data_IF_119274354385
#
_entry.id   IF_119274354385
#
_cell.length_a   1.000
_cell.length_b   1.000
_cell.length_c   1.000
_cell.angle_alpha   90.00
_cell.angle_beta   90.00
_cell.angle_gamma   90.00
#
_symmetry.space_group_name_H-M   'P 1'
#
loop_
_entity.id
_entity.type
_entity.pdbx_description
1 polymer ?
#
# COMPACT_ATOMS: atom_id res chain seq x y z
N UNK A 1 -1.96 -19.59 18.11
CA UNK A 1 -0.79 -20.44 17.18
C UNK A 1 -0.83 -19.19 16.21
N UNK A 2 0.34 -18.45 15.94
CA UNK A 2 1.23 -17.62 14.60
C UNK A 2 1.20 -18.73 13.89
N UNK A 3 1.15 -18.67 12.56
CA UNK A 3 1.44 -19.15 11.41
C UNK A 3 1.95 -18.34 10.49
N UNK A 4 2.99 -18.24 10.16
CA UNK A 4 3.81 -17.18 9.49
C UNK A 4 4.04 -17.71 8.21
N UNK A 5 3.32 -17.32 7.10
CA UNK A 5 3.18 -18.12 5.81
C UNK A 5 3.80 -17.06 5.21
N UNK A 6 5.65 -17.29 4.93
CA UNK A 6 6.42 -17.25 4.30
C UNK A 6 7.20 -15.95 4.19
N UNK A 7 8.49 -16.16 3.57
CA UNK A 7 9.89 -15.13 3.68
C UNK A 7 9.85 -15.04 2.35
N UNK A 8 9.33 -13.30 2.50
CA UNK A 8 9.53 -12.88 1.24
C UNK A 8 10.77 -11.73 0.98
N UNK A 9 11.35 -11.45 0.16
CA UNK A 9 12.41 -10.95 -1.02
C UNK A 9 12.26 -9.57 -0.12
N UNK A 10 13.46 -9.31 0.43
CA UNK A 10 13.55 -8.01 0.56
C UNK A 10 12.66 -7.07 1.86
N UNK A 11 11.16 -7.17 1.77
CA UNK A 11 10.51 -7.02 2.78
C UNK A 11 10.31 -7.58 3.90
N UNK A 12 10.44 -6.96 5.17
CA UNK A 12 10.25 -8.04 6.60
C UNK A 12 8.66 -7.95 7.20
N UNK A 13 7.79 -7.20 5.96
CA UNK A 13 6.31 -7.04 6.71
C UNK A 13 5.67 -8.18 6.85
N UNK A 14 4.68 -7.90 7.96
CA UNK A 14 3.84 -9.44 8.09
C UNK A 14 2.29 -9.31 8.20
N UNK A 15 1.77 -10.38 7.56
CA UNK A 15 -0.10 -9.83 7.38
C UNK A 15 -0.88 -11.46 7.66
N UNK A 16 -1.94 -11.10 7.85
CA UNK A 16 -2.68 -12.11 8.28
C UNK A 16 -4.06 -12.24 7.87
N UNK A 17 -5.06 -13.24 6.80
CA UNK A 17 -5.93 -13.23 6.40
C UNK A 17 -7.25 -13.52 7.25
N UNK A 18 -7.99 -12.84 7.69
CA UNK A 18 -9.38 -13.25 8.33
C UNK A 18 -10.85 -13.06 7.25
N UNK A 19 -11.21 -13.84 6.81
CA UNK A 19 -11.84 -14.34 5.35
C UNK A 19 -11.66 -13.28 4.45
N UNK A 20 -12.39 -12.06 4.02
CA UNK A 20 -12.55 -11.43 3.21
C UNK A 20 -11.81 -9.65 3.83
N UNK A 21 -11.27 -9.86 5.53
CA UNK A 21 -10.09 -8.96 5.16
C UNK A 21 -8.19 -9.42 5.31
N UNK A 22 -7.71 -8.30 5.01
CA UNK A 22 -6.31 -8.47 4.94
C UNK A 22 -5.69 -7.47 5.98
N UNK A 23 -5.20 -8.00 7.33
CA UNK A 23 -4.62 -7.60 7.70
C UNK A 23 -3.26 -7.44 8.12
N UNK A 24 -2.50 -6.22 7.57
CA UNK A 24 -0.97 -6.00 7.21
C UNK A 24 -0.37 -5.15 7.70
N UNK A 25 1.23 -5.79 8.88
CA UNK A 25 1.97 -4.72 9.04
C UNK A 25 3.01 -4.35 8.38
N UNK A 26 3.64 -3.28 8.02
CA UNK A 26 4.43 -2.76 7.17
C UNK A 26 5.73 -2.65 8.71
N UNK A 27 6.87 -3.03 8.49
CA UNK A 27 8.02 -2.75 9.07
C UNK A 27 8.98 -1.66 8.76
N UNK A 28 9.82 -0.34 9.48
CA UNK A 28 10.81 0.30 9.03
C UNK A 28 11.54 -0.47 7.87
N UNK A 29 11.02 0.72 6.71
CA UNK A 29 12.08 0.20 5.36
C UNK A 29 11.53 -0.43 4.37
N UNK A 30 10.21 -0.97 4.96
CA UNK A 30 8.85 -1.43 3.65
C UNK A 30 8.28 -0.18 2.79
N UNK A 31 8.02 -0.60 2.06
CA UNK A 31 7.58 0.29 0.97
C UNK A 31 5.88 0.18 0.70
N UNK A 32 5.05 0.74 1.16
CA UNK A 32 3.79 0.65 1.65
C UNK A 32 3.28 0.11 0.17
N UNK A 33 3.05 0.71 -1.26
CA UNK A 33 2.33 0.46 -2.43
C UNK A 33 3.00 -0.70 -2.91
N UNK A 34 4.21 -1.00 -2.55
CA UNK A 34 4.65 -2.28 -2.97
C UNK A 34 4.69 -3.68 -2.04
N UNK A 35 4.35 -3.07 -0.99
CA UNK A 35 4.10 -4.50 0.00
C UNK A 35 2.43 -4.95 -0.12
N UNK A 36 1.53 -3.57 -0.41
CA UNK A 36 0.14 -3.95 -0.17
C UNK A 36 0.01 -5.05 -1.97
N UNK A 37 0.84 -4.30 -3.24
CA UNK A 37 0.95 -4.87 -4.33
C UNK A 37 0.80 -6.42 -4.06
N UNK A 38 1.87 -6.76 -3.23
CA UNK A 38 2.33 -7.95 -3.62
C UNK A 38 1.23 -9.32 -2.93
N UNK A 39 0.38 -8.38 -1.65
CA UNK A 39 -0.14 -9.48 -0.60
C UNK A 39 -1.42 -9.48 -1.69
N UNK A 40 -1.95 -8.42 -2.23
CA UNK A 40 -3.19 -8.76 -3.03
C UNK A 40 -3.11 -9.35 -4.33
N UNK A 41 -1.66 -9.36 -4.99
CA UNK A 41 -1.42 -10.49 -5.87
C UNK A 41 -1.54 -11.81 -5.67
N UNK A 42 -0.89 -12.19 -4.54
CA UNK A 42 -0.88 -13.86 -3.91
C UNK A 42 -2.32 -13.80 -3.06
N UNK A 43 -2.82 -13.42 -2.53
CA UNK A 43 -4.49 -13.53 -1.89
C UNK A 43 -5.38 -13.26 -3.23
N UNK A 44 -5.15 -13.32 -4.64
CA UNK A 44 -5.72 -12.98 -5.72
C UNK A 44 -6.73 -11.86 -5.80
N UNK A 45 -6.75 -11.10 -4.42
CA UNK A 45 -7.70 -9.84 -4.14
C UNK A 45 -7.45 -8.64 -5.36
N UNK A 46 -9.09 -8.78 -5.89
CA UNK A 46 -9.16 -7.89 -7.27
C UNK A 46 -9.10 -6.54 -6.88
N UNK A 47 -10.25 -6.34 -5.79
CA UNK A 47 -10.57 -5.05 -5.78
C UNK A 47 -10.89 -4.79 -3.58
N UNK A 48 -10.90 -3.80 -3.16
CA UNK A 48 -11.28 -3.54 -1.90
C UNK A 48 -11.05 -2.34 -1.34
N UNK A 49 -11.42 -2.12 -0.28
CA UNK A 49 -10.58 -1.20 0.73
C UNK A 49 -9.47 -1.03 1.41
N UNK A 50 -8.43 0.08 1.50
CA UNK A 50 -7.54 -0.16 2.35
C UNK A 50 -7.64 1.13 3.32
N UNK A 51 -7.62 0.42 4.82
CA UNK A 51 -7.39 1.84 5.44
C UNK A 51 -6.24 1.21 6.68
N UNK A 52 -5.66 2.82 7.27
CA UNK A 52 -4.33 2.50 8.10
C UNK A 52 -3.87 3.54 8.42
N UNK A 53 -3.28 3.86 9.79
CA UNK A 53 -2.28 4.59 10.53
C UNK A 53 -0.52 4.00 10.34
N UNK A 54 -0.12 4.97 10.78
CA UNK A 54 1.38 4.51 10.97
C UNK A 54 2.28 5.77 10.62
N UNK A 55 3.45 5.56 10.26
CA UNK A 55 4.83 6.77 10.06
C UNK A 55 5.33 6.53 8.58
N UNK A 56 5.73 7.69 8.52
CA UNK A 56 6.86 7.59 7.63
C UNK A 56 7.62 8.92 7.44
N UNK A 57 9.18 8.46 6.66
CA UNK A 57 10.05 9.64 6.62
C UNK A 57 10.62 9.66 5.19
N UNK A 58 9.47 9.37 4.36
CA UNK A 58 9.63 9.31 2.91
C UNK A 58 8.47 9.17 2.69
N UNK A 59 7.52 10.42 1.54
CA UNK A 59 6.08 10.35 1.06
C UNK A 59 6.14 11.25 -0.62
N UNK A 60 5.88 10.84 -1.51
CA UNK A 60 5.93 11.18 -2.86
C UNK A 60 4.07 11.30 -2.73
N UNK A 61 3.73 12.48 -3.02
CA UNK A 61 1.83 12.43 -2.99
C UNK A 61 1.62 13.53 -4.59
N UNK A 62 1.04 12.60 -5.66
CA UNK A 62 0.09 13.34 -6.60
C UNK A 62 -1.32 13.76 -6.36
N UNK A 63 -1.17 15.22 -6.71
CA UNK A 63 -2.55 15.76 -7.29
C UNK A 63 -2.98 15.67 -8.49
N UNK A 64 -3.35 14.59 -9.07
CA UNK A 64 -4.03 14.48 -11.00
C UNK A 64 -4.78 16.16 -11.19
N UNK A 65 -4.10 17.01 -12.21
CA UNK A 65 -5.14 17.97 -12.86
C UNK A 65 -5.74 17.81 -14.17
N UNK A 66 -7.22 17.78 -14.07
CA UNK A 66 -7.68 17.13 -15.03
C UNK A 66 -7.55 17.63 -16.27
N UNK A 67 -7.11 18.86 -16.49
CA UNK A 67 -7.31 19.82 -17.50
C UNK A 67 -5.39 19.55 -18.15
N UNK A 68 -4.79 19.08 -17.80
CA UNK A 68 -3.42 18.94 -18.35
C UNK A 68 -3.33 17.54 -18.35
N UNK A 69 -4.15 16.55 -17.16
CA UNK A 69 -3.82 15.01 -17.61
C UNK A 69 -2.84 14.50 -16.69
N UNK A 70 -2.12 15.76 -16.07
CA UNK A 70 -0.85 15.48 -15.33
C UNK A 70 -1.20 15.22 -13.95
N UNK A 71 0.14 14.74 -13.27
CA UNK A 71 -0.04 15.08 -12.01
C UNK A 71 0.80 15.71 -11.11
N UNK A 72 0.87 16.20 -10.00
CA UNK A 72 1.36 17.80 -9.41
C UNK A 72 2.51 17.24 -8.22
N UNK A 73 2.77 16.59 -8.24
CA UNK A 73 3.71 15.57 -7.30
C UNK A 73 4.63 16.63 -6.26
N UNK A 74 4.32 16.30 -5.46
CA UNK A 74 5.10 16.95 -4.03
C UNK A 74 5.97 15.79 -3.08
N UNK A 75 6.82 15.93 -2.63
CA UNK A 75 7.80 14.82 -2.39
C UNK A 75 8.29 15.28 -0.43
N UNK A 76 8.13 14.57 0.26
CA UNK A 76 8.41 14.94 1.77
C UNK A 76 9.66 14.13 1.93
N UNK A 77 10.64 14.58 3.10
CA UNK A 77 11.68 13.78 3.08
C UNK A 77 11.72 14.11 4.56
N UNK A 78 10.90 13.76 5.35
CA UNK A 78 11.01 14.14 7.08
C UNK A 78 9.84 13.11 7.83
N UNK A 79 9.60 13.08 9.03
CA UNK A 79 8.86 12.43 9.70
C UNK A 79 7.39 12.63 9.49
N UNK A 80 6.83 11.81 8.68
CA UNK A 80 5.39 11.85 8.99
C UNK A 80 4.36 11.14 9.72
N UNK A 81 3.53 11.60 10.25
CA UNK A 81 2.78 10.79 10.71
C UNK A 81 1.11 10.45 9.68
N UNK A 82 0.86 8.94 9.73
CA UNK A 82 -0.29 8.43 8.86
C UNK A 82 -0.97 8.44 9.45
N UNK A 83 -2.33 10.10 10.20
CA UNK A 83 -3.17 9.63 11.01
C UNK A 83 -4.30 8.92 10.78
N UNK A 84 -4.61 9.00 9.71
CA UNK A 84 -6.05 8.53 9.07
C UNK A 84 -6.21 8.10 7.66
N UNK A 85 -5.50 7.05 6.88
CA UNK A 85 -5.42 7.26 5.31
C UNK A 85 -7.18 6.64 5.32
N UNK A 86 -7.74 7.20 4.53
CA UNK A 86 -9.23 6.31 3.71
C UNK A 86 -8.69 6.18 2.21
N UNK A 87 -8.16 5.26 2.00
CA UNK A 87 -7.98 4.68 -0.02
C UNK A 87 -9.62 4.07 -0.10
N UNK A 88 -9.99 5.17 -0.83
CA UNK A 88 -11.40 4.67 -1.31
C UNK A 88 -11.13 4.04 -3.17
N UNK A 89 -11.42 2.70 -3.37
CA UNK A 89 -11.23 2.07 -3.96
C UNK A 89 -9.75 1.94 -4.70
N UNK A 90 -9.10 1.07 -4.48
CA UNK A 90 -7.97 0.27 -5.36
C UNK A 90 -8.59 -0.79 -6.24
N UNK A 91 -9.13 -0.43 -7.14
CA UNK A 91 -9.50 -1.23 -8.79
C UNK A 91 -7.78 -1.52 -9.01
N UNK A 92 -7.18 -2.92 -8.74
CA UNK A 92 -5.58 -2.95 -9.15
C UNK A 92 -6.11 -3.49 -11.08
N UNK A 93 -5.84 -2.27 -11.77
CA UNK A 93 -5.85 -2.30 -12.92
C UNK A 93 -4.51 -3.20 -12.98
N UNK A 94 -4.21 -4.17 -13.07
CA UNK A 94 -3.29 -5.07 -13.87
C UNK A 94 -3.54 -5.03 -15.51
N UNK A 95 -3.63 -4.32 -15.94
CA UNK A 95 -3.69 -3.69 -17.23
C UNK A 95 -2.27 -3.02 -17.51
N UNK A 96 -1.28 -3.06 -17.90
CA UNK A 96 -0.10 -3.49 -18.56
C UNK A 96 -0.84 -2.18 -19.80
N UNK A 97 -0.51 -1.13 -19.21
CA UNK A 97 -0.78 0.48 -20.33
C UNK A 97 0.69 0.63 -20.58
N UNK A 98 0.86 0.34 -21.98
CA UNK A 98 1.94 0.60 -23.05
C UNK A 98 2.28 2.02 -23.21
#
# INVERSE_FOLDING_TARGET
>A
MFKLKGKMKGFFMVYKRFGDKLVIRLKKGDKLVESVREILEKENVKAGFLTGIGATDNLEVGLFDPKTKDYNIKKYEEDLEIAKSLWKYFKIKMEKLY
#
